data_IF_703970264948
#
_entry.id   IF_703970264948
#
_cell.length_a   1.000
_cell.length_b   1.000
_cell.length_c   1.000
_cell.angle_alpha   90.00
_cell.angle_beta   90.00
_cell.angle_gamma   90.00
#
_symmetry.space_group_name_H-M   'P 1'
#
loop_
_entity.id
_entity.type
_entity.pdbx_description
1 polymer ?
#
# COMPACT_ATOMS: atom_id res chain seq x y z
N UNK A 1 6.95 5.42 5.48
CA UNK A 1 7.01 4.41 6.71
C UNK A 1 6.17 4.99 8.14
N UNK A 2 7.14 6.12 8.37
CA UNK A 2 6.39 6.72 9.63
C UNK A 2 5.17 7.15 9.45
N UNK A 3 4.57 8.01 8.64
CA UNK A 3 3.47 8.54 9.10
C UNK A 3 2.13 7.12 9.24
N UNK A 4 2.05 6.04 8.72
CA UNK A 4 1.28 5.61 8.37
C UNK A 4 1.16 4.70 9.88
N UNK A 5 2.43 4.69 9.94
CA UNK A 5 2.55 3.93 11.42
C UNK A 5 2.36 4.93 12.71
N UNK A 6 2.44 5.94 12.83
CA UNK A 6 1.95 7.05 13.60
C UNK A 6 0.19 6.85 13.48
N UNK A 7 -0.27 6.87 12.15
CA UNK A 7 -1.60 7.02 12.59
C UNK A 7 -2.13 5.69 13.00
N UNK A 8 -1.77 4.43 12.67
CA UNK A 8 -2.01 3.27 12.80
C UNK A 8 -1.94 3.21 14.62
N UNK A 9 -0.60 3.66 14.99
CA UNK A 9 -0.55 3.65 16.28
C UNK A 9 -1.36 4.45 17.22
N UNK A 10 -1.89 5.53 17.13
CA UNK A 10 -2.86 6.70 17.74
C UNK A 10 -4.22 6.09 17.41
N UNK A 11 -4.76 5.22 16.58
CA UNK A 11 -6.23 4.30 16.07
C UNK A 11 -6.34 3.16 17.07
N UNK A 12 -5.11 2.23 16.77
CA UNK A 12 -5.47 0.76 17.29
C UNK A 12 -5.89 1.22 18.95
N UNK A 13 -4.87 1.91 19.78
CA UNK A 13 -4.83 2.31 21.12
C UNK A 13 -6.52 3.15 21.38
N UNK A 14 -6.80 4.38 20.10
CA UNK A 14 -7.84 4.89 20.28
C UNK A 14 -9.44 4.23 20.84
N UNK A 15 -9.08 2.64 19.23
CA UNK A 15 -10.31 1.71 20.43
C UNK A 15 -10.23 0.76 21.04
N UNK A 16 -9.02 0.27 22.00
CA UNK A 16 -9.21 0.10 23.10
C UNK A 16 -9.72 0.78 23.78
N UNK A 17 -9.72 2.22 24.17
CA UNK A 17 -9.81 3.01 25.17
C UNK A 17 -11.17 3.41 24.98
N UNK A 18 -12.11 3.24 23.69
CA UNK A 18 -13.19 3.62 23.57
C UNK A 18 -14.32 2.69 24.03
N UNK A 19 -13.66 1.44 23.73
CA UNK A 19 -14.96 0.44 24.28
C UNK A 19 -14.44 -0.37 25.18
N UNK A 20 -15.59 -1.18 25.76
CA UNK A 20 -15.88 -1.47 27.12
C UNK A 20 -15.14 -2.75 26.93
N UNK A 21 -14.55 -3.59 27.92
CA UNK A 21 -13.26 -4.47 27.77
C UNK A 21 -14.13 -5.89 27.03
N UNK A 22 -15.04 -6.26 27.08
CA UNK A 22 -15.94 -7.22 26.08
C UNK A 22 -15.81 -7.31 25.16
N UNK A 23 -15.98 -5.73 24.40
CA UNK A 23 -16.00 -5.34 22.67
C UNK A 23 -14.71 -5.62 22.37
N UNK A 24 -13.89 -4.89 22.67
CA UNK A 24 -12.23 -4.21 22.68
C UNK A 24 -12.02 -5.64 21.36
N UNK A 25 -12.05 -6.71 21.81
CA UNK A 25 -11.28 -7.56 20.70
C UNK A 25 -12.02 -7.87 19.58
N UNK A 26 -13.62 -7.63 19.11
CA UNK A 26 -13.92 -7.49 18.24
C UNK A 26 -14.01 -6.27 17.33
N UNK A 27 -14.55 -5.08 18.32
CA UNK A 27 -13.92 -3.72 17.33
C UNK A 27 -12.28 -3.64 16.66
N UNK A 28 -11.44 -4.05 17.32
CA UNK A 28 -10.08 -4.00 17.03
C UNK A 28 -9.94 -5.21 15.67
N UNK A 29 -10.65 -6.33 16.04
CA UNK A 29 -10.58 -7.16 14.72
C UNK A 29 -11.44 -6.84 13.37
N UNK A 30 -12.36 -5.90 13.80
CA UNK A 30 -12.94 -5.10 12.57
C UNK A 30 -12.21 -3.75 11.91
N UNK A 31 -11.92 -3.40 12.99
CA UNK A 31 -10.97 -2.40 12.39
C UNK A 31 -9.48 -3.11 11.56
N UNK A 32 -8.91 -4.08 12.17
CA UNK A 32 -7.69 -4.46 11.47
C UNK A 32 -8.78 -5.62 9.81
N UNK A 33 -9.62 -6.11 9.52
CA UNK A 33 -10.10 -6.56 8.66
C UNK A 33 -10.14 -5.37 7.46
N UNK A 34 -10.94 -4.34 8.12
CA UNK A 34 -10.96 -3.08 6.90
C UNK A 34 -9.45 -2.35 6.36
N UNK A 35 -8.88 -2.47 7.50
CA UNK A 35 -7.33 -2.17 6.67
C UNK A 35 -7.06 -2.97 6.08
N UNK A 36 -6.80 -4.23 6.18
CA UNK A 36 -6.44 -5.13 5.34
C UNK A 36 -6.85 -5.46 3.89
N UNK A 37 -8.72 -4.76 4.25
CA UNK A 37 -9.01 -5.41 2.77
C UNK A 37 -8.54 -3.77 2.31
N UNK A 38 -8.91 -2.61 2.78
CA UNK A 38 -8.35 -0.97 1.94
C UNK A 38 -6.83 -1.76 1.14
N UNK A 39 -6.07 -2.07 2.21
CA UNK A 39 -4.57 -2.79 1.68
C UNK A 39 -4.59 -3.59 0.36
N UNK A 40 -5.47 -4.87 0.12
CA UNK A 40 -5.69 -5.84 -0.66
C UNK A 40 -6.60 -4.52 -1.66
N UNK A 41 -7.57 -4.09 -1.89
CA UNK A 41 -7.92 -3.13 -2.97
C UNK A 41 -6.85 -2.55 -3.51
N UNK A 42 -6.28 -1.49 -2.80
CA UNK A 42 -5.08 -0.44 -2.92
C UNK A 42 -3.92 -1.20 -4.21
N UNK A 43 -3.38 -2.81 -3.83
CA UNK A 43 -2.62 -2.91 -4.00
C UNK A 43 -2.74 -3.37 -5.57
N UNK A 44 -4.03 -4.45 -5.46
CA UNK A 44 -4.97 -4.71 -7.29
C UNK A 44 -5.13 -4.34 -7.97
N UNK A 45 -5.45 -2.39 -7.19
CA UNK A 45 -5.44 -1.26 -8.67
C UNK A 45 -4.05 -1.19 -8.98
N UNK A 46 -3.23 -0.83 -8.05
CA UNK A 46 -1.86 -0.43 -8.65
C UNK A 46 -1.01 -1.31 -9.31
N UNK A 47 -1.37 -2.68 -9.20
CA UNK A 47 -1.32 -3.78 -10.34
C UNK A 47 -1.56 -4.03 -11.55
N UNK A 48 -2.64 -3.96 -11.64
CA UNK A 48 -3.49 -3.83 -12.69
C UNK A 48 -3.40 -2.72 -13.61
N UNK A 49 -3.08 -1.48 -13.06
CA UNK A 49 -2.47 -0.12 -13.69
C UNK A 49 -1.11 -0.42 -14.17
N UNK A 50 -0.23 -0.83 -13.66
CA UNK A 50 1.08 -1.55 -13.73
C UNK A 50 1.67 -2.01 -14.91
N UNK A 51 0.36 -3.58 -15.36
CA UNK A 51 0.45 -4.58 -16.11
C UNK A 51 -0.13 -4.06 -17.30
N UNK A 52 -1.40 -3.24 -17.26
CA UNK A 52 -2.07 -3.33 -18.51
C UNK A 52 -0.97 -1.18 -18.72
N UNK A 53 0.12 -0.78 -18.25
CA UNK A 53 0.88 0.49 -19.11
C UNK A 53 2.17 -0.52 -19.40
N UNK A 54 2.61 -1.29 -18.37
CA UNK A 54 4.05 -1.87 -19.22
C UNK A 54 3.35 -2.81 -20.25
N UNK A 55 2.18 -3.55 -20.66
CA UNK A 55 2.07 -3.98 -21.31
C UNK A 55 1.60 -3.02 -22.81
N UNK A 56 1.32 -1.92 -22.79
CA UNK A 56 1.47 -1.10 -23.63
C UNK A 56 2.82 -0.42 -24.10
N UNK A 57 3.47 0.21 -23.03
CA UNK A 57 5.07 0.75 -22.80
C UNK A 57 5.76 -0.22 -23.54
N UNK A 58 5.63 -1.27 -23.15
CA UNK A 58 7.06 -1.69 -23.46
C UNK A 58 7.47 -2.38 -24.59
N UNK A 59 6.38 -2.96 -25.64
CA UNK A 59 6.31 -2.75 -26.98
C UNK A 59 6.18 -1.74 -27.78
N UNK A 60 5.91 -0.24 -27.24
CA UNK A 60 6.40 0.76 -27.73
C UNK A 60 7.63 1.38 -27.86
N UNK A 61 8.14 0.62 -26.57
CA UNK A 61 9.48 1.44 -26.63
C UNK A 61 10.81 0.93 -26.60
N UNK A 62 10.19 -0.54 -26.82
CA UNK A 62 11.18 -2.14 -27.13
C UNK A 62 11.58 -1.67 -28.44
N UNK A 63 10.33 -1.87 -29.07
CA UNK A 63 10.14 -2.51 -30.39
C UNK A 63 11.20 -1.12 -31.74
N UNK A 64 10.78 -0.41 -31.66
CA UNK A 64 11.40 1.26 -32.14
C UNK A 64 13.31 0.74 -32.11
N UNK A 65 13.44 0.41 -30.28
CA UNK A 65 14.93 0.25 -30.13
C UNK A 65 15.64 -0.56 -30.56
N UNK A 66 15.01 -1.67 -30.78
CA UNK A 66 15.27 -3.06 -31.65
C UNK A 66 15.61 -3.12 -32.97
N UNK A 67 14.27 -2.53 -33.87
CA UNK A 67 14.61 -2.13 -34.95
C UNK A 67 15.41 -1.30 -35.54
N UNK A 68 15.93 0.03 -34.33
CA UNK A 68 17.19 0.98 -34.75
C UNK A 68 18.10 0.26 -34.59
N UNK A 69 18.36 -1.24 -33.31
CA UNK A 69 19.94 -1.59 -33.48
C UNK A 69 20.04 -2.84 -34.54
N UNK A 70 19.04 -2.57 -35.69
CA UNK A 70 19.09 -3.55 -36.92
C UNK A 70 18.72 -5.15 -36.25
N UNK A 71 17.37 -5.01 -35.47
CA UNK A 71 17.03 -6.54 -35.39
C UNK A 71 16.07 -6.82 -36.37
N UNK A 72 15.98 -7.64 -36.93
CA UNK A 72 14.69 -8.34 -37.78
C UNK A 72 13.41 -8.08 -37.01
N UNK A 73 12.08 -7.54 -37.58
CA UNK A 73 10.55 -7.86 -37.01
C UNK A 73 10.48 -9.15 -36.56
N UNK A 74 11.00 -10.18 -37.39
CA UNK A 74 10.72 -11.40 -36.84
C UNK A 74 11.17 -11.54 -35.54
N UNK A 75 12.11 -11.61 -35.02
CA UNK A 75 12.88 -11.96 -33.76
C UNK A 75 12.31 -10.90 -32.91
N UNK A 76 11.34 -9.76 -32.86
CA UNK A 76 10.65 -9.15 -31.95
C UNK A 76 10.25 -10.45 -30.72
N UNK A 77 9.07 -11.08 -31.11
CA UNK A 77 8.67 -12.28 -30.43
C UNK A 77 9.63 -13.08 -29.56
N UNK A 78 10.50 -13.43 -30.08
CA UNK A 78 11.66 -14.37 -29.62
C UNK A 78 12.10 -13.45 -28.15
N UNK A 79 12.60 -11.90 -28.40
CA UNK A 79 13.02 -10.94 -28.18
C UNK A 79 12.15 -10.85 -27.13
N UNK A 80 11.13 -10.58 -26.73
CA UNK A 80 10.04 -10.43 -25.63
C UNK A 80 9.88 -11.03 -24.79
N UNK A 81 10.05 -12.90 -25.67
CA UNK A 81 10.26 -13.71 -24.33
C UNK A 81 11.34 -13.86 -23.58
N UNK A 82 12.39 -13.05 -24.23
CA UNK A 82 14.23 -13.64 -23.63
C UNK A 82 13.90 -12.40 -22.40
N UNK A 83 13.17 -11.32 -22.68
CA UNK A 83 13.24 -10.05 -21.87
C UNK A 83 12.67 -10.45 -20.53
N UNK A 84 11.35 -11.96 -20.76
CA UNK A 84 10.71 -12.03 -19.41
C UNK A 84 11.43 -13.45 -18.76
N UNK A 85 12.00 -14.14 -19.70
CA UNK A 85 12.87 -15.18 -18.71
C UNK A 85 13.79 -14.69 -18.35
N UNK A 86 14.94 -13.56 -18.86
CA UNK A 86 16.15 -12.77 -18.87
C UNK A 86 16.98 -13.61 -19.17
N UNK A 87 16.88 -14.33 -20.61
CA UNK A 87 17.62 -15.35 -21.21
C UNK A 87 17.23 -14.79 -23.09
N UNK A 88 18.54 -14.47 -23.23
CA UNK A 88 18.77 -13.64 -25.13
C UNK A 88 18.75 -14.45 -25.63
N UNK A 89 19.49 -16.22 -25.53
CA UNK A 89 20.27 -17.15 -26.17
C UNK A 89 19.24 -17.90 -27.23
N UNK A 90 18.13 -17.89 -27.00
CA UNK A 90 17.10 -17.92 -28.00
C UNK A 90 17.04 -17.46 -29.00
N UNK A 91 17.73 -15.55 -29.18
CA UNK A 91 16.91 -14.66 -30.26
C UNK A 91 18.19 -15.01 -31.38
N UNK A 92 17.59 -15.05 -32.28
CA UNK A 92 18.13 -14.66 -33.66
C UNK A 92 18.74 -13.47 -34.09
N UNK A 93 20.49 -13.22 -34.52
CA UNK A 93 21.01 -12.35 -34.26
C UNK A 93 20.87 -10.63 -33.31
N UNK A 94 21.03 -11.41 -31.96
CA UNK A 94 21.03 -10.35 -31.28
C UNK A 94 22.61 -10.34 -30.88
N UNK A 95 22.92 -8.93 -30.42
CA UNK A 95 24.58 -8.58 -30.08
C UNK A 95 24.38 -8.24 -28.77
N UNK A 96 25.34 -8.24 -27.88
CA UNK A 96 25.39 -7.01 -26.95
C UNK A 96 25.36 -5.86 -27.25
N UNK A 97 25.81 -5.36 -28.07
CA UNK A 97 24.92 -4.02 -28.28
C UNK A 97 23.40 -3.87 -28.29
N UNK A 98 22.84 -4.68 -28.98
CA UNK A 98 21.26 -4.89 -28.99
C UNK A 98 20.66 -4.82 -28.02
N UNK A 99 21.63 -5.86 -26.82
CA UNK A 99 20.86 -6.25 -25.56
C UNK A 99 20.93 -4.71 -24.78
N UNK A 100 22.15 -4.28 -24.92
CA UNK A 100 22.38 -3.21 -24.08
C UNK A 100 21.02 -2.22 -24.49
N UNK A 101 20.97 -1.81 -25.76
CA UNK A 101 19.82 -0.76 -26.17
C UNK A 101 18.30 -0.92 -25.52
N UNK A 102 18.22 -2.15 -25.89
CA UNK A 102 16.93 -3.16 -25.48
C UNK A 102 16.65 -2.62 -24.17
N UNK A 103 17.68 -3.70 -23.51
CA UNK A 103 17.31 -3.14 -21.41
C UNK A 103 17.25 -1.83 -21.55
N UNK A 104 17.80 -0.78 -22.20
CA UNK A 104 18.10 0.55 -21.91
C UNK A 104 16.28 0.95 -22.00
N UNK A 105 15.95 0.73 -23.21
CA UNK A 105 14.51 1.10 -23.31
C UNK A 105 13.88 0.42 -22.77
N UNK A 106 13.69 -0.68 -22.09
CA UNK A 106 12.81 -1.69 -21.42
C UNK A 106 13.20 -1.15 -19.92
N UNK A 107 13.93 -0.23 -19.35
CA UNK A 107 14.08 0.63 -18.27
C UNK A 107 13.33 1.67 -18.23
N UNK A 108 13.25 2.06 -19.54
CA UNK A 108 12.55 3.67 -19.49
C UNK A 108 10.89 3.06 -19.85
N UNK A 109 10.31 2.14 -20.28
CA UNK A 109 9.15 1.76 -20.30
C UNK A 109 8.32 1.33 -19.12
N UNK A 110 8.91 0.96 -18.48
CA UNK A 110 8.88 0.96 -16.49
C UNK A 110 8.92 1.80 -15.66
N UNK A 111 10.18 2.81 -16.21
CA UNK A 111 9.89 4.14 -15.49
C UNK A 111 8.44 4.92 -15.66
N UNK A 112 8.64 4.93 -17.30
CA UNK A 112 6.84 5.39 -17.30
C UNK A 112 5.83 4.99 -17.17
N UNK A 113 5.40 3.71 -16.73
CA UNK A 113 4.48 2.62 -16.20
C UNK A 113 4.68 3.18 -14.54
N UNK A 114 5.84 3.30 -14.17
CA UNK A 114 5.70 3.85 -12.58
C UNK A 114 5.43 5.12 -12.31
N UNK A 115 5.27 5.79 -13.38
CA UNK A 115 5.11 7.66 -13.19
C UNK A 115 3.43 7.40 -12.84
N UNK A 116 2.79 6.73 -13.95
CA UNK A 116 1.35 6.50 -14.17
C UNK A 116 0.89 6.18 -12.74
N UNK A 117 1.29 5.28 -12.10
CA UNK A 117 1.28 4.56 -11.02
C UNK A 117 1.10 5.44 -9.57
N UNK A 118 2.31 6.52 -9.93
CA UNK A 118 2.56 7.25 -8.78
C UNK A 118 1.40 8.59 -8.59
N UNK A 119 0.68 8.87 -10.47
CA UNK A 119 0.05 9.71 -10.87
C UNK A 119 -1.52 9.05 -10.24
N UNK A 120 -1.91 7.93 -9.94
CA UNK A 120 -2.55 7.32 -9.50
C UNK A 120 -3.30 7.57 -7.80
N UNK A 121 -1.92 7.35 -7.31
CA UNK A 121 -1.95 7.31 -5.82
C UNK A 121 -2.39 8.76 -5.00
N UNK A 122 -2.38 9.85 -5.82
CA UNK A 122 -2.36 11.01 -5.27
C UNK A 122 -3.94 11.47 -5.05
N UNK A 123 -5.03 10.62 -5.82
CA UNK A 123 -6.42 11.54 -5.57
C UNK A 123 -6.53 10.43 -4.36
N UNK A 124 -6.23 9.47 -3.97
CA UNK A 124 -6.07 8.31 -2.73
C UNK A 124 -5.76 9.31 -2.02
N UNK A 125 -4.64 9.31 -1.72
CA UNK A 125 -4.00 10.69 -0.62
C UNK A 125 -5.00 11.66 -0.24
N UNK A 126 -5.30 12.41 -1.18
CA UNK A 126 -6.31 13.77 -1.21
C UNK A 126 -7.53 13.13 0.18
N UNK A 127 -8.31 12.12 -0.49
CA UNK A 127 -8.90 11.41 0.17
C UNK A 127 -9.17 11.20 1.54
N UNK A 128 -8.10 10.76 1.76
CA UNK A 128 -7.67 10.05 3.03
C UNK A 128 -7.30 11.34 4.16
N UNK A 129 -6.86 12.31 3.03
CA UNK A 129 -6.66 13.55 3.88
C UNK A 129 -7.89 14.37 4.45
N UNK A 130 -8.73 13.95 3.40
CA UNK A 130 -10.18 14.41 3.99
C UNK A 130 -10.93 13.97 5.13
N UNK A 131 -10.65 12.64 4.89
CA UNK A 131 -11.35 11.54 5.95
C UNK A 131 -10.42 12.14 7.05
N UNK A 132 -9.24 12.38 7.35
CA UNK A 132 -8.56 12.73 8.63
C UNK A 132 -9.11 13.65 9.02
N UNK A 133 -9.43 14.62 8.29
CA UNK A 133 -9.79 16.27 8.75
C UNK A 133 -11.17 15.86 9.23
N UNK A 134 -11.87 15.02 9.08
CA UNK A 134 -13.34 14.94 9.20
C UNK A 134 -13.41 13.97 10.71
N UNK A 135 -12.60 12.96 10.99
CA UNK A 135 -11.89 12.69 12.24
C UNK A 135 -11.85 13.61 13.48
N UNK A 136 -13.35 12.88 14.56
CA UNK A 136 -13.37 13.94 15.76
C UNK A 136 -12.78 13.66 16.73
N UNK A 137 -12.03 15.20 17.14
CA UNK A 137 -10.90 14.98 18.45
C UNK A 137 -11.36 13.70 19.39
N UNK A 138 -10.64 12.95 19.68
CA UNK A 138 -10.96 11.73 20.83
C UNK A 138 -10.26 11.93 22.11
N UNK A 139 -9.85 13.49 22.34
CA UNK A 139 -9.40 14.07 23.45
C UNK A 139 -10.18 14.13 24.44
N UNK A 140 -11.63 13.91 24.13
CA UNK A 140 -13.01 13.93 25.21
C UNK A 140 -12.88 12.70 25.81
N UNK A 141 -12.95 11.65 25.07
CA UNK A 141 -12.84 9.86 25.73
C UNK A 141 -11.48 9.80 26.12
N UNK A 142 -10.58 10.52 25.95
CA UNK A 142 -9.65 10.14 26.95
C UNK A 142 -9.37 10.22 28.35
N UNK A 143 -10.12 9.63 29.31
CA UNK A 143 -10.78 9.89 30.70
C UNK A 143 -9.71 8.75 31.31
N UNK A 144 -9.59 9.19 32.70
CA UNK A 144 -8.66 8.57 33.38
C UNK A 144 -9.18 7.58 34.53
N UNK A 145 -10.76 7.08 33.80
CA UNK A 145 -11.28 6.25 34.28
C UNK A 145 -10.88 4.25 33.75
N UNK A 146 -10.16 3.76 34.90
CA UNK A 146 -9.82 2.14 34.04
C UNK A 146 -10.67 1.47 34.79
N UNK A 147 -11.63 0.77 33.89
CA UNK A 147 -12.77 0.16 33.51
C UNK A 147 -11.92 -1.39 34.32
N UNK A 148 -10.77 -1.84 34.50
CA UNK A 148 -10.28 -3.23 35.00
C UNK A 148 -9.17 -2.65 35.92
N UNK A 149 -9.16 -2.29 37.24
CA UNK A 149 -7.68 -2.49 38.38
C UNK A 149 -7.04 -3.46 38.43
N UNK A 150 -5.86 -3.53 38.05
CA UNK A 150 -4.77 -4.56 38.31
C UNK A 150 -5.12 -5.03 39.99
N UNK A 151 -5.19 -6.00 39.93
CA UNK A 151 -5.26 -6.73 41.19
C UNK A 151 -4.56 -7.06 41.86
N UNK A 152 -3.81 -6.11 42.87
CA UNK A 152 -2.88 -5.73 43.91
C UNK A 152 -1.71 -5.00 43.43
N UNK A 153 -2.24 -3.53 43.42
CA UNK A 153 -1.57 -2.30 43.48
C UNK A 153 -2.07 -1.93 45.21
N UNK A 154 -0.58 -1.57 46.08
CA UNK A 154 -0.88 -1.08 47.39
C UNK A 154 -1.66 0.07 47.72
N UNK A 155 -2.44 0.35 48.88
CA UNK A 155 -3.02 1.18 48.78
C UNK A 155 -2.77 2.24 49.13
N UNK A 156 -2.12 3.59 48.40
CA UNK A 156 -1.24 4.26 48.76
C UNK A 156 -1.34 5.13 47.17
N UNK A 157 -1.51 4.10 45.93
CA UNK A 157 -2.02 4.92 45.13
C UNK A 157 -3.56 4.62 44.74
N UNK A 158 -4.48 5.45 45.25
CA UNK A 158 -5.99 5.22 44.69
C UNK A 158 -6.40 6.43 44.68
N UNK A 159 -5.91 6.87 43.12
CA UNK A 159 -7.05 7.74 42.23
C UNK A 159 -8.69 7.50 42.59
N UNK A 160 -9.47 8.63 42.92
CA UNK A 160 -10.73 8.36 43.31
C UNK A 160 -11.31 8.22 41.81
N UNK A 161 -12.38 7.14 41.46
CA UNK A 161 -12.51 7.24 40.16
C UNK A 161 -14.18 6.52 39.74
N UNK A 162 -15.19 7.59 40.15
CA UNK A 162 -16.39 7.34 40.13
C UNK A 162 -16.82 6.40 38.63
N UNK A 163 -17.75 5.00 38.40
CA UNK A 163 -18.06 4.54 38.19
C UNK A 163 -19.55 5.00 38.11
N UNK A 164 -19.63 5.16 36.50
CA UNK A 164 -20.63 5.25 35.90
C UNK A 164 -21.50 4.19 35.40
N UNK A 165 -22.64 3.39 35.96
CA UNK A 165 -23.46 2.54 35.51
C UNK A 165 -24.09 3.17 34.35
N UNK A 166 -24.14 2.24 33.46
CA UNK A 166 -24.40 3.02 32.40
C UNK A 166 -25.53 3.16 31.90
N UNK A 167 -25.66 4.08 30.82
CA UNK A 167 -26.78 4.67 30.04
C UNK A 167 -26.79 4.37 28.59
N UNK A 168 -27.30 3.83 28.16
CA UNK A 168 -27.03 2.82 26.89
C UNK A 168 -28.04 4.00 26.28
N UNK A 169 -27.27 4.23 25.14
CA UNK A 169 -27.70 5.03 23.61
C UNK A 169 -26.40 4.72 22.37
#
# INVERSE_FOLDING_TARGET
>A
MCVIGWIDNISFPGVTLLFEAQDIGLATGVLGSIRAIGGAIAQTVYVSIFTNKVATYLPEKVIPAATAAGLPASSLTALFAGITAGDFSAVPGITPEIIAAVSAAVKEAYIASFKIVFYVTIPFGVILIIFCALSPNFEKYLSMNVAKRLQKLDAKMQGEGHEREGDAV
#
